data_IF_808887945116
#
_entry.id   IF_808887945116
#
_cell.length_a   1.000
_cell.length_b   1.000
_cell.length_c   1.000
_cell.angle_alpha   90.00
_cell.angle_beta   90.00
_cell.angle_gamma   90.00
#
_symmetry.space_group_name_H-M   'P 1'
#
loop_
_entity.id
_entity.type
_entity.pdbx_description
1 polymer ?
#
# COMPACT_ATOMS: atom_id res chain seq x y z
N UNK A 1 -3.42 -6.54 -11.33
CA UNK A 1 -4.26 -5.69 -10.65
C UNK A 1 -4.19 -4.81 -11.88
N UNK A 2 -5.41 -4.32 -12.58
CA UNK A 2 -5.62 -2.99 -13.62
C UNK A 2 -6.32 -2.34 -12.34
N UNK A 3 -6.75 -1.03 -13.30
CA UNK A 3 -7.04 0.34 -12.67
C UNK A 3 -8.79 -0.31 -13.29
N UNK A 4 -8.95 -0.68 -13.93
CA UNK A 4 -10.41 -1.16 -14.22
C UNK A 4 -11.39 -2.17 -13.37
N UNK A 5 -10.35 -2.50 -12.49
CA UNK A 5 -10.69 -3.53 -10.98
C UNK A 5 -11.07 -2.92 -10.00
N UNK A 6 -10.58 -1.76 -9.74
CA UNK A 6 -10.73 -0.69 -8.53
C UNK A 6 -11.79 -0.44 -8.94
N UNK A 7 -12.53 -0.62 -7.50
CA UNK A 7 -14.27 -0.01 -7.76
C UNK A 7 -14.41 1.48 -7.40
N UNK A 8 -15.04 2.20 -8.34
CA UNK A 8 -15.02 3.86 -8.10
C UNK A 8 -13.60 3.89 -8.15
N UNK A 9 -13.46 5.37 -7.59
CA UNK A 9 -12.03 6.48 -7.59
C UNK A 9 -11.24 6.40 -8.69
N UNK A 10 -12.61 6.82 -9.68
CA UNK A 10 -11.73 7.51 -11.32
C UNK A 10 -11.14 8.78 -11.12
N UNK A 11 -11.26 9.68 -9.97
CA UNK A 11 -10.84 11.16 -10.25
C UNK A 11 -9.33 10.66 -9.69
N UNK A 12 -9.22 10.03 -8.42
CA UNK A 12 -7.73 9.43 -8.17
C UNK A 12 -7.19 9.14 -9.55
N UNK A 13 -7.81 7.80 -9.73
CA UNK A 13 -7.00 6.97 -10.93
C UNK A 13 -6.95 8.30 -12.30
N UNK A 14 -7.67 9.20 -12.70
CA UNK A 14 -7.24 9.88 -13.81
C UNK A 14 -6.36 11.32 -13.32
N UNK A 15 -6.32 11.47 -12.10
CA UNK A 15 -5.20 12.32 -11.57
C UNK A 15 -3.93 11.88 -11.48
N UNK A 16 -3.55 10.52 -10.79
CA UNK A 16 -2.64 9.29 -11.39
C UNK A 16 -2.12 9.04 -12.92
N UNK A 17 -3.03 8.90 -13.75
CA UNK A 17 -2.51 8.69 -15.09
C UNK A 17 -2.71 10.29 -15.40
N UNK A 18 -2.39 11.28 -15.12
CA UNK A 18 -2.45 12.61 -16.13
C UNK A 18 -1.01 12.50 -15.30
N UNK A 19 -0.76 12.58 -13.92
CA UNK A 19 1.25 12.68 -13.80
C UNK A 19 1.89 12.16 -14.35
N UNK A 20 1.45 10.65 -14.56
CA UNK A 20 2.66 10.12 -15.55
C UNK A 20 2.73 10.43 -17.34
N UNK A 21 1.46 10.58 -17.52
CA UNK A 21 1.55 11.07 -18.99
C UNK A 21 2.16 12.24 -19.02
N UNK A 22 1.98 13.01 -18.30
CA UNK A 22 3.04 14.59 -18.28
C UNK A 22 4.22 14.66 -17.97
N UNK A 23 4.84 13.77 -17.38
CA UNK A 23 6.30 13.52 -17.26
C UNK A 23 6.85 14.32 -15.49
N UNK A 24 5.39 14.15 -14.91
CA UNK A 24 5.32 15.26 -13.79
C UNK A 24 5.20 14.08 -12.65
N UNK A 25 5.43 12.66 -12.76
CA UNK A 25 4.86 11.92 -11.55
C UNK A 25 6.13 12.36 -10.38
N UNK A 26 5.45 12.49 -9.09
CA UNK A 26 6.05 13.18 -8.36
C UNK A 26 6.87 11.16 -7.61
N UNK A 27 8.02 11.56 -7.20
CA UNK A 27 8.98 10.09 -6.37
C UNK A 27 7.98 9.39 -5.39
N UNK A 28 7.23 10.21 -4.52
CA UNK A 28 6.77 9.92 -3.30
C UNK A 28 5.31 10.53 -3.35
N UNK A 29 4.44 9.36 -3.55
CA UNK A 29 2.76 9.34 -3.48
C UNK A 29 2.29 9.07 -2.20
N UNK A 30 1.63 9.87 -1.43
CA UNK A 30 0.10 9.16 -0.23
C UNK A 30 -0.69 9.26 -0.79
N UNK A 31 -1.36 8.17 -0.58
CA UNK A 31 -2.78 8.08 -0.61
C UNK A 31 -3.81 7.83 0.42
N UNK A 32 -3.94 8.93 1.06
CA UNK A 32 -4.80 9.41 2.80
C UNK A 32 -6.00 9.25 2.68
N UNK A 33 -6.89 8.39 3.40
CA UNK A 33 -8.27 8.55 3.25
C UNK A 33 -8.66 7.16 4.40
N UNK A 34 -10.12 7.21 4.75
CA UNK A 34 -10.49 6.20 5.67
C UNK A 34 -10.24 4.85 5.02
N UNK A 35 -10.22 3.61 5.91
CA UNK A 35 -9.95 2.42 5.88
C UNK A 35 -11.55 1.68 4.95
N UNK A 36 -11.11 1.20 4.48
CA UNK A 36 -11.90 0.77 3.22
C UNK A 36 -12.42 1.42 1.80
N UNK A 37 -11.79 2.55 1.42
CA UNK A 37 -12.11 3.21 0.37
C UNK A 37 -11.31 2.78 -0.66
N UNK A 38 -10.14 1.83 -0.59
CA UNK A 38 -9.54 0.88 -1.87
C UNK A 38 -8.50 1.69 -1.80
N UNK A 39 -7.58 2.39 -1.24
CA UNK A 39 -6.48 3.11 -1.20
C UNK A 39 -5.17 1.92 -1.58
N UNK A 40 -5.50 1.07 -1.20
CA UNK A 40 -4.72 -0.57 -1.59
C UNK A 40 -4.58 -0.97 -2.57
N UNK A 41 -6.18 -1.06 -3.15
CA UNK A 41 -6.65 -1.57 -4.65
C UNK A 41 -6.00 -0.52 -5.82
N UNK A 42 -6.07 1.00 -5.34
CA UNK A 42 -5.40 1.99 -6.43
C UNK A 42 -3.92 2.08 -6.35
N UNK A 43 -3.19 1.78 -5.48
CA UNK A 43 -1.68 1.60 -4.88
C UNK A 43 -1.49 0.63 -6.12
N UNK A 44 -2.02 -0.62 -5.92
CA UNK A 44 -1.71 -1.55 -6.51
C UNK A 44 -1.66 -1.81 -8.39
N UNK A 45 -2.85 -0.90 -8.44
CA UNK A 45 -2.96 -0.49 -9.69
C UNK A 45 -2.19 0.43 -10.47
N UNK A 46 -1.88 1.29 -10.10
CA UNK A 46 -1.28 2.09 -10.26
C UNK A 46 0.42 1.47 -9.94
N UNK A 47 0.92 0.81 -9.52
CA UNK A 47 1.92 -0.34 -9.91
C UNK A 47 2.42 -1.05 -10.99
N UNK A 48 1.37 -1.80 -11.18
CA UNK A 48 0.56 -2.52 -12.22
C UNK A 48 1.02 -1.64 -13.52
N UNK A 49 0.12 -0.34 -13.64
CA UNK A 49 0.83 0.64 -14.29
C UNK A 49 1.81 1.23 -15.21
N UNK A 50 2.53 1.35 -13.74
CA UNK A 50 4.45 1.94 -13.91
C UNK A 50 5.02 0.87 -14.54
N UNK A 51 4.74 -0.52 -14.03
CA UNK A 51 5.46 -1.73 -14.58
C UNK A 51 5.29 -2.52 -15.77
N UNK A 52 3.95 -2.33 -16.44
CA UNK A 52 3.69 -2.28 -17.54
C UNK A 52 2.80 -3.52 -16.92
N UNK A 53 1.38 -3.60 -17.28
CA UNK A 53 0.23 -4.35 -17.02
C UNK A 53 -0.33 -5.15 -17.59
N UNK A 54 0.74 -5.77 -18.93
CA UNK A 54 0.42 -6.94 -19.74
C UNK A 54 1.84 -8.25 -19.21
N UNK A 55 2.92 -7.72 -18.36
CA UNK A 55 3.61 -8.56 -17.84
C UNK A 55 3.16 -9.42 -16.56
N UNK A 56 3.18 -11.01 -16.99
CA UNK A 56 2.62 -12.23 -16.37
C UNK A 56 2.85 -11.45 -14.84
N UNK A 57 4.64 -11.33 -14.64
CA UNK A 57 5.20 -11.12 -13.43
C UNK A 57 4.40 -9.88 -12.14
N UNK A 58 4.31 -8.75 -13.20
CA UNK A 58 2.92 -7.75 -12.46
C UNK A 58 2.03 -8.04 -12.48
N UNK A 59 1.17 -9.00 -12.72
CA UNK A 59 -0.08 -9.60 -12.57
C UNK A 59 -0.47 -10.73 -11.64
N UNK A 60 0.84 -11.05 -11.06
CA UNK A 60 0.98 -11.91 -9.88
C UNK A 60 1.68 -11.17 -8.65
N UNK A 61 2.02 -9.68 -8.99
CA UNK A 61 2.60 -9.41 -7.87
C UNK A 61 3.91 -9.61 -7.40
N UNK A 62 4.52 -10.19 -8.36
CA UNK A 62 6.20 -10.99 -8.42
C UNK A 62 7.29 -10.54 -9.22
N UNK A 63 6.84 -9.30 -9.46
CA UNK A 63 7.87 -8.73 -10.71
C UNK A 63 8.51 -7.96 -9.55
N UNK A 64 10.03 -8.32 -10.25
CA UNK A 64 11.77 -7.76 -9.36
C UNK A 64 11.43 -6.67 -8.97
N UNK A 65 11.44 -5.43 -9.71
CA UNK A 65 10.96 -4.36 -9.48
C UNK A 65 9.70 -3.52 -8.92
N UNK A 66 9.04 -4.39 -7.88
CA UNK A 66 7.45 -4.35 -7.56
C UNK A 66 8.46 -4.60 -6.08
N UNK A 67 8.23 -4.11 -4.80
CA UNK A 67 8.37 -3.94 -3.48
C UNK A 67 6.96 -3.56 -2.55
N UNK A 68 6.73 -4.27 -1.58
CA UNK A 68 5.73 -3.94 -0.49
C UNK A 68 5.90 -4.28 0.69
N UNK A 69 6.24 -2.97 1.40
CA UNK A 69 6.47 -2.57 3.07
C UNK A 69 5.01 -2.88 3.48
N UNK A 70 5.03 -3.15 4.64
CA UNK A 70 4.18 -3.61 5.38
C UNK A 70 4.40 -3.50 7.09
N UNK A 71 3.33 -3.71 7.93
CA UNK A 71 3.38 -3.96 9.24
C UNK A 71 3.61 -5.22 9.78
N UNK A 72 4.95 -5.51 10.50
CA UNK A 72 5.48 -7.20 10.60
C UNK A 72 4.94 -7.56 12.30
N UNK A 73 4.94 -7.99 12.67
CA UNK A 73 4.92 -8.96 14.10
C UNK A 73 6.24 -9.82 14.10
N UNK A 74 7.28 -10.04 15.36
CA UNK A 74 8.05 -10.70 15.97
C UNK A 74 7.27 -12.12 15.92
N UNK A 75 7.17 -12.94 15.26
CA UNK A 75 6.92 -14.61 15.91
C UNK A 75 7.97 -15.36 16.93
N UNK A 76 7.46 -15.66 17.79
CA UNK A 76 7.93 -16.60 18.97
C UNK A 76 9.30 -17.25 18.34
N UNK A 77 9.05 -18.15 17.10
CA UNK A 77 9.94 -18.54 16.28
C UNK A 77 11.25 -17.62 15.97
N UNK A 78 11.27 -16.91 15.76
CA UNK A 78 12.18 -15.81 15.25
C UNK A 78 13.21 -15.17 16.57
N UNK A 79 14.57 -15.49 15.73
CA UNK A 79 16.02 -15.57 17.25
C UNK A 79 15.58 -13.79 17.85
N UNK A 80 15.95 -14.18 18.87
CA UNK A 80 15.54 -12.55 19.84
C UNK A 80 16.46 -11.36 19.15
N UNK A 81 17.09 -11.42 18.10
CA UNK A 81 18.07 -10.26 17.76
C UNK A 81 17.23 -10.07 16.34
N UNK A 82 16.50 -10.77 15.51
CA UNK A 82 15.82 -10.43 14.40
C UNK A 82 14.68 -9.60 14.34
N UNK A 83 15.04 -8.65 13.74
CA UNK A 83 13.95 -7.31 13.36
C UNK A 83 13.47 -7.93 12.15
N UNK A 84 11.87 -8.31 12.70
CA UNK A 84 10.90 -8.96 11.66
C UNK A 84 10.92 -7.42 10.33
N UNK A 85 11.12 -8.29 8.72
CA UNK A 85 10.66 -7.64 7.73
C UNK A 85 9.56 -7.78 6.92
N UNK A 86 9.21 -7.32 5.97
CA UNK A 86 8.20 -7.69 4.97
C UNK A 86 8.52 -8.99 4.48
N UNK A 87 10.01 -8.88 3.74
CA UNK A 87 10.10 -10.33 3.24
C UNK A 87 9.67 -11.74 4.49
N UNK A 88 10.06 -11.76 5.33
CA UNK A 88 9.47 -12.94 6.52
C UNK A 88 7.80 -12.90 6.25
N UNK A 89 7.36 -12.67 5.62
CA UNK A 89 5.80 -12.85 5.63
C UNK A 89 4.94 -12.39 3.76
N UNK A 90 6.23 -12.51 3.10
CA UNK A 90 5.70 -12.82 1.56
C UNK A 90 5.01 -13.48 0.99
N UNK A 91 5.05 -14.65 1.67
CA UNK A 91 4.22 -16.10 0.91
C UNK A 91 2.57 -15.29 1.64
N UNK A 92 2.33 -15.39 2.80
CA UNK A 92 1.20 -14.54 3.54
C UNK A 92 0.68 -13.58 2.86
N UNK A 93 1.48 -12.49 2.95
CA UNK A 93 0.91 -11.50 1.71
C UNK A 93 0.20 -11.51 0.81
N UNK A 94 1.43 -12.58 0.10
CA UNK A 94 0.87 -12.74 -1.55
C UNK A 94 -0.28 -13.55 -1.53
N UNK A 95 -0.04 -14.70 -0.32
CA UNK A 95 -1.85 -15.87 -0.60
C UNK A 95 -2.85 -14.41 -0.41
N UNK A 96 -2.85 -13.82 0.41
CA UNK A 96 -3.80 -12.54 0.78
C UNK A 96 -4.26 -11.85 -0.06
N UNK A 97 -3.38 -10.80 -0.59
CA UNK A 97 -3.25 -9.82 -1.92
C UNK A 97 -3.95 -10.70 -3.08
N UNK A 98 -3.49 -11.85 -3.40
CA UNK A 98 -4.48 -12.20 -4.43
C UNK A 98 -5.21 -12.67 -4.37
N UNK A 99 -6.19 -12.81 -3.32
CA UNK A 99 -7.67 -13.29 -2.95
C UNK A 99 -8.38 -12.09 -2.84
N UNK A 100 -7.73 -10.72 -2.79
CA UNK A 100 -8.31 -9.18 -2.65
C UNK A 100 -7.40 -8.42 -1.97
N UNK A 101 -7.12 -7.16 -2.65
CA UNK A 101 -6.66 -6.18 -2.50
C UNK A 101 -7.31 -5.28 -0.86
N UNK A 102 -8.48 -6.06 -0.60
CA UNK A 102 -9.57 -5.14 0.08
C UNK A 102 -9.37 -5.73 1.94
N UNK A 103 -8.53 -6.46 2.10
CA UNK A 103 -8.24 -7.08 3.30
C UNK A 103 -8.20 -5.94 4.40
N UNK A 104 -8.49 -6.38 6.14
CA UNK A 104 -8.03 -5.30 7.16
C UNK A 104 -6.62 -5.62 7.64
N UNK A 105 -6.58 -4.81 8.81
CA UNK A 105 -5.49 -4.96 9.37
C UNK A 105 -5.19 -6.41 10.34
N UNK A 106 -6.69 -6.48 10.74
CA UNK A 106 -7.45 -7.95 11.94
C UNK A 106 -6.91 -9.17 10.50
N UNK A 107 -7.31 -9.08 9.49
CA UNK A 107 -7.64 -10.14 8.59
C UNK A 107 -5.74 -10.75 8.19
N UNK A 108 -4.91 -9.14 8.34
CA UNK A 108 -3.52 -9.33 7.94
C UNK A 108 -2.93 -9.84 9.78
N UNK A 109 -3.18 -9.76 10.57
CA UNK A 109 -2.87 -10.16 11.88
C UNK A 109 -3.10 -11.45 11.86
N UNK A 110 -4.34 -11.62 11.47
CA UNK A 110 -4.84 -13.56 11.53
C UNK A 110 -3.92 -14.51 10.61
N UNK A 111 -3.50 -13.70 9.26
CA UNK A 111 -2.81 -14.42 8.30
C UNK A 111 -1.07 -14.47 8.52
N UNK A 112 -0.63 -13.21 9.82
CA UNK A 112 0.64 -13.74 10.45
C UNK A 112 0.82 -14.64 11.46
N UNK A 113 -0.85 -14.78 12.44
CA UNK A 113 -1.10 -16.16 12.94
C UNK A 113 -0.38 -14.98 14.90
N UNK A 114 -0.78 -13.77 14.43
CA UNK A 114 -0.09 -12.76 15.77
C UNK A 114 -1.23 -12.28 16.31
N UNK A 115 -2.21 -12.80 16.84
CA UNK A 115 -3.92 -12.01 16.83
C UNK A 115 -3.98 -10.90 17.98
N UNK A 116 -2.76 -10.67 19.23
CA UNK A 116 -2.84 -9.75 20.39
C UNK A 116 -1.37 -9.21 20.38
N UNK A 117 -0.70 -9.09 18.74
CA UNK A 117 0.55 -7.82 18.95
C UNK A 117 0.22 -6.59 18.41
N UNK A 118 0.87 -6.14 18.49
CA UNK A 118 1.05 -4.85 17.66
C UNK A 118 1.94 -4.95 16.52
N UNK A 119 1.17 -4.77 15.16
CA UNK A 119 2.05 -5.08 14.27
C UNK A 119 2.62 -3.25 13.78
N UNK A 120 4.05 -3.66 13.65
CA UNK A 120 4.65 -2.00 13.44
C UNK A 120 5.74 -2.28 12.32
N UNK A 121 6.48 -1.51 11.13
CA UNK A 121 7.03 -1.51 10.64
C UNK A 121 9.21 -0.87 11.26
N UNK A 122 9.58 -2.18 11.10
CA UNK A 122 10.86 -1.55 11.77
C UNK A 122 11.56 -1.11 10.65
N UNK A 123 13.25 -0.87 11.55
CA UNK A 123 14.09 0.35 10.93
C UNK A 123 15.05 -1.23 9.92
N UNK A 124 14.48 -2.43 10.24
CA UNK A 124 15.20 -3.53 9.65
C UNK A 124 14.38 -3.18 7.94
N UNK A 125 12.88 -3.17 8.16
CA UNK A 125 12.34 -2.93 6.91
C UNK A 125 13.13 -1.79 5.77
N UNK A 126 13.62 -0.59 6.52
CA UNK A 126 14.32 0.40 5.53
C UNK A 126 15.27 0.15 4.86
N UNK A 127 16.35 -0.33 6.23
CA UNK A 127 17.66 -1.13 5.02
C UNK A 127 17.42 -2.44 4.34
N UNK A 128 16.23 -3.66 4.29
CA UNK A 128 15.86 -4.06 3.54
C UNK A 128 15.51 -3.88 1.74
N UNK A 129 14.84 -2.50 2.54
CA UNK A 129 14.23 -1.57 1.16
C UNK A 129 15.40 -1.00 0.28
N UNK A 130 16.43 -0.11 0.84
CA UNK A 130 17.75 0.40 0.79
C UNK A 130 18.28 -0.58 0.13
N UNK A 131 18.54 -1.55 0.03
CA UNK A 131 19.31 -2.66 -0.33
C UNK A 131 18.32 -3.02 -2.01
N UNK A 132 17.33 -3.20 -1.63
CA UNK A 132 16.34 -3.88 -2.39
C UNK A 132 16.48 -2.58 -4.11
N UNK A 133 15.69 -0.97 -3.34
CA UNK A 133 16.07 -0.28 -4.50
C UNK A 133 17.40 0.21 -4.43
N UNK A 134 18.60 -0.29 -4.34
CA UNK A 134 19.91 0.15 -4.71
C UNK A 134 20.44 -0.72 -5.90
N UNK A 135 19.52 -1.72 -6.32
CA UNK A 135 19.60 -2.46 -7.47
C UNK A 135 19.39 -1.77 -8.75
N UNK A 136 20.01 -2.25 -9.88
CA UNK A 136 19.46 -1.45 -11.47
C UNK A 136 18.09 -2.22 -11.53
N UNK A 137 16.97 -1.62 -11.95
CA UNK A 137 16.18 -1.99 -12.82
C UNK A 137 16.02 -3.32 -13.37
N UNK A 138 15.27 -4.40 -13.40
CA UNK A 138 15.33 -5.68 -13.90
C UNK A 138 15.46 -5.60 -15.68
N UNK A 139 14.26 -4.33 -15.62
CA UNK A 139 13.77 -3.88 -16.99
C UNK A 139 14.24 -2.46 -17.88
N UNK A 140 15.09 -1.80 -16.94
CA UNK A 140 15.21 -0.42 -17.21
C UNK A 140 14.09 0.43 -17.07
N UNK A 141 12.93 -0.19 -16.31
CA UNK A 141 12.25 0.87 -16.01
C UNK A 141 11.69 1.35 -14.71
N UNK A 142 10.38 1.81 -14.14
CA UNK A 142 10.33 2.07 -12.83
C UNK A 142 10.53 1.32 -11.55
N UNK A 143 11.15 1.16 -10.76
CA UNK A 143 10.99 0.76 -9.33
C UNK A 143 9.93 1.26 -8.75
N UNK A 144 9.08 0.31 -8.09
CA UNK A 144 8.02 0.82 -7.43
C UNK A 144 8.13 0.19 -5.83
N UNK A 145 7.77 1.01 -4.93
CA UNK A 145 7.39 0.65 -3.38
C UNK A 145 6.68 0.93 -2.87
N UNK A 146 5.43 0.33 -2.55
CA UNK A 146 3.87 0.21 -1.92
C UNK A 146 4.29 0.16 -0.66
N UNK A 147 4.11 0.83 0.27
CA UNK A 147 3.88 0.94 1.84
C UNK A 147 2.61 1.30 2.08
N UNK A 148 2.08 -0.06 3.21
CA UNK A 148 0.98 0.06 3.20
C UNK A 148 0.99 0.36 4.74
N UNK A 149 0.35 1.83 5.16
CA UNK A 149 0.23 2.11 6.88
C UNK A 149 1.36 2.24 7.16
N UNK A 150 2.05 3.50 6.32
CA UNK A 150 3.18 4.07 6.74
C UNK A 150 3.52 4.80 8.00
N UNK A 151 2.24 5.09 8.59
CA UNK A 151 1.53 5.73 10.06
C UNK A 151 2.38 4.40 10.97
N UNK A 152 2.73 3.56 11.47
CA UNK A 152 2.40 2.52 11.70
C UNK A 152 4.62 1.93 11.68
N UNK A 153 5.18 2.73 11.05
CA UNK A 153 6.25 2.92 11.29
C UNK A 153 7.39 3.43 12.90
N UNK A 154 7.96 2.58 12.69
CA UNK A 154 8.75 3.05 14.22
C UNK A 154 9.94 4.35 14.04
N UNK A 155 9.84 5.48 14.76
CA UNK A 155 10.95 6.55 14.32
C UNK A 155 12.30 6.36 13.47
N UNK A 156 12.63 5.55 13.73
CA UNK A 156 14.11 4.88 13.38
C UNK A 156 13.66 4.11 11.61
N UNK A 157 12.72 3.92 11.29
CA UNK A 157 12.49 3.67 10.28
C UNK A 157 12.02 4.20 9.40
N UNK A 158 10.99 5.52 10.17
CA UNK A 158 10.82 6.98 9.64
C UNK A 158 11.63 7.24 8.79
N UNK A 159 12.58 7.72 10.20
CA UNK A 159 13.67 8.51 9.64
C UNK A 159 14.62 8.10 8.45
N UNK A 160 15.13 6.99 8.59
CA UNK A 160 15.58 6.34 7.02
C UNK A 160 14.88 6.45 5.81
N UNK A 161 14.01 5.95 5.93
CA UNK A 161 13.31 6.30 4.51
C UNK A 161 12.86 7.68 4.64
N UNK A 162 13.16 8.85 5.11
CA UNK A 162 13.67 10.23 5.18
C UNK A 162 14.59 10.34 3.94
N UNK A 163 15.06 9.68 4.24
CA UNK A 163 16.77 9.54 3.09
C UNK A 163 16.00 8.99 1.86
N UNK A 164 15.62 8.19 1.67
CA UNK A 164 15.06 7.44 0.59
C UNK A 164 14.17 8.23 0.11
N UNK A 165 13.42 9.09 0.32
CA UNK A 165 12.57 10.08 -0.21
C UNK A 165 13.16 11.36 -0.70
N UNK A 166 13.89 11.98 0.05
CA UNK A 166 14.95 12.64 0.05
C UNK A 166 15.61 12.97 -1.16
N UNK A 167 16.71 11.64 -1.41
CA UNK A 167 17.67 11.50 -2.86
C UNK A 167 17.25 9.78 -3.15
N UNK A 168 15.92 9.82 -3.90
CA UNK A 168 15.14 8.51 -4.43
C UNK A 168 16.70 7.93 -5.76
N UNK A 169 16.57 6.81 -5.29
CA UNK A 169 17.34 5.81 -6.24
C UNK A 169 16.91 6.19 -8.01
N UNK A 170 17.47 6.19 -8.94
CA UNK A 170 16.82 6.79 -10.33
C UNK A 170 15.40 5.73 -10.97
N UNK A 171 14.69 6.34 -11.31
CA UNK A 171 13.27 5.71 -11.04
C UNK A 171 12.30 5.08 -10.20
N UNK A 172 12.93 5.23 -9.26
CA UNK A 172 11.69 5.14 -7.96
C UNK A 172 10.76 5.87 -8.01
N UNK A 173 9.80 5.08 -7.70
CA UNK A 173 8.26 5.44 -7.30
C UNK A 173 7.61 5.16 -5.65
N UNK A 174 7.56 5.87 -4.79
CA UNK A 174 7.09 5.29 -3.22
C UNK A 174 5.48 6.07 -3.76
N UNK A 175 4.65 4.52 -3.09
CA UNK A 175 3.18 4.83 -3.12
C UNK A 175 2.68 4.31 -1.71
N UNK A 176 2.30 5.06 -0.88
CA UNK A 176 1.93 5.11 0.72
C UNK A 176 0.46 4.83 0.61
N UNK A 177 -0.15 3.88 0.84
CA UNK A 177 -1.52 4.17 1.49
C UNK A 177 -1.92 4.20 3.08
N UNK A 178 -2.24 5.34 3.71
CA UNK A 178 -2.09 5.76 5.14
C UNK A 178 -3.76 6.03 5.41
N UNK A 179 -3.97 6.13 6.67
CA UNK A 179 -5.06 6.22 7.68
C UNK A 179 -5.32 7.42 8.24
N UNK A 180 -4.35 7.07 8.43
CA UNK A 180 -3.98 8.67 9.69
C UNK A 180 -2.75 8.99 9.20
N UNK A 181 -2.68 10.12 8.97
CA UNK A 181 -2.14 10.93 8.34
C UNK A 181 -0.73 11.94 9.76
N UNK A 182 -2.09 11.94 10.47
CA UNK A 182 -1.43 13.18 11.44
C UNK A 182 -0.01 11.81 12.47
N UNK A 183 -0.44 10.84 12.65
CA UNK A 183 0.83 9.82 13.14
C UNK A 183 2.28 9.93 12.06
N UNK A 184 1.71 10.37 11.18
CA UNK A 184 2.98 9.98 10.40
C UNK A 184 3.82 11.00 10.74
N UNK A 185 5.05 11.11 10.50
CA UNK A 185 6.46 12.42 10.69
C UNK A 185 6.08 13.64 10.00
N UNK A 186 5.92 14.98 10.21
CA UNK A 186 6.01 15.56 9.78
C UNK A 186 6.94 16.33 8.58
N UNK A 187 7.99 15.77 8.62
CA UNK A 187 9.16 15.49 7.99
C UNK A 187 8.76 14.34 6.75
N UNK A 188 8.23 13.54 7.33
CA UNK A 188 7.83 12.81 5.88
C UNK A 188 6.60 13.26 4.99
N UNK A 189 5.74 13.30 5.73
CA UNK A 189 4.25 14.30 5.08
C UNK A 189 4.54 15.91 4.11
N UNK A 190 5.80 16.68 4.65
CA UNK A 190 5.87 17.70 3.92
C UNK A 190 6.78 17.58 2.48
N UNK A 191 7.43 15.60 2.11
CA UNK A 191 8.35 15.90 1.24
C UNK A 191 7.38 14.59 0.36
N UNK A 192 5.87 14.29 0.10
CA UNK A 192 4.84 13.40 -0.28
C UNK A 192 4.28 14.25 -0.93
N UNK A 193 3.42 13.81 -2.24
CA UNK A 193 2.29 14.85 -3.14
C UNK A 193 1.35 13.94 -1.93
N UNK A 194 0.51 14.34 -1.62
CA UNK A 194 -0.57 13.80 -0.58
C UNK A 194 -1.99 13.81 -1.97
N UNK A 195 -3.09 12.77 -1.59
CA UNK A 195 -3.76 12.50 -2.54
C UNK A 195 -5.05 11.83 -1.53
N UNK A 196 -5.94 12.94 -1.23
CA UNK A 196 -7.11 12.45 -0.29
C UNK A 196 -7.99 11.31 -1.40
N UNK A 197 -7.85 9.77 -0.89
CA UNK A 197 -9.23 9.16 -1.38
C UNK A 197 -10.65 9.35 -0.68
N UNK A 198 -11.32 9.71 -0.82
CA UNK A 198 -13.24 9.52 -0.37
C UNK A 198 -13.69 8.14 -0.52
N UNK A 199 -14.70 8.45 0.27
CA UNK A 199 -15.70 7.21 0.41
C UNK A 199 -15.97 7.10 -0.92
N UNK A 200 -16.56 6.10 -1.37
CA UNK A 200 -17.23 5.67 -2.35
C UNK A 200 -18.93 5.86 -2.15
N UNK A 201 -20.05 6.05 -2.72
CA UNK A 201 -21.08 6.28 -2.41
C UNK A 201 -21.36 4.45 -2.71
N UNK A 202 -22.56 3.74 -1.48
CA UNK A 202 -23.03 2.99 -1.43
C UNK A 202 -23.60 2.22 -2.69
N UNK A 203 -24.40 3.05 -3.63
CA UNK A 203 -24.87 2.63 -4.84
C UNK A 203 -23.84 2.46 -5.88
N UNK A 204 -22.69 2.73 -5.99
CA UNK A 204 -21.79 2.46 -6.78
C UNK A 204 -20.98 1.04 -6.42
N UNK A 205 -20.90 0.66 -5.34
CA UNK A 205 -20.52 -0.47 -4.80
C UNK A 205 -21.48 -1.39 -5.14
N UNK A 206 -22.83 -1.09 -4.78
CA UNK A 206 -24.18 -2.10 -5.46
C UNK A 206 -24.02 -2.51 -7.02
N UNK A 207 -23.73 -1.30 -7.80
CA UNK A 207 -23.87 -1.54 -9.10
C UNK A 207 -22.42 -2.63 -9.59
N UNK A 208 -21.63 -2.00 -9.09
CA UNK A 208 -20.64 -2.96 -9.54
C UNK A 208 -20.41 -4.56 -9.03
N UNK A 209 -20.89 -4.86 -7.52
CA UNK A 209 -21.14 -6.28 -7.47
C UNK A 209 -22.37 -6.71 -8.07
N UNK A 210 -23.26 -6.49 -9.07
CA UNK A 210 -24.65 -6.86 -9.63
C UNK A 210 -23.59 -7.36 -11.03
N UNK A 211 -22.76 -6.14 -11.97
CA UNK A 211 -22.20 -6.47 -12.96
C UNK A 211 -21.11 -7.42 -12.84
N UNK A 212 -20.36 -7.84 -11.76
CA UNK A 212 -19.52 -8.97 -11.85
C UNK A 212 -19.82 -10.22 -11.40
N UNK A 213 -19.90 -11.08 -12.43
CA UNK A 213 -20.14 -12.59 -12.20
C UNK A 213 -18.63 -13.34 -11.28
N UNK A 214 -19.06 -14.04 -10.00
CA UNK A 214 -17.91 -14.56 -9.40
C UNK A 214 -16.86 -13.49 -8.98
N UNK A 215 -16.94 -13.76 -7.14
CA UNK A 215 -15.60 -13.67 -6.61
C UNK A 215 -15.67 -12.13 -6.26
N UNK A 216 -16.31 -11.29 -5.99
CA UNK A 216 -16.36 -10.03 -5.19
C UNK A 216 -16.66 -10.31 -3.34
N UNK A 217 -15.67 -10.49 -2.31
CA UNK A 217 -15.57 -10.73 -1.09
C UNK A 217 -16.47 -9.47 -0.74
N UNK A 218 -17.34 -9.76 0.22
CA UNK A 218 -17.99 -8.64 0.57
C UNK A 218 -17.63 -7.35 1.20
N UNK A 219 -17.72 -5.92 0.97
CA UNK A 219 -16.84 -5.64 1.74
C UNK A 219 -17.36 -5.01 2.91
N UNK A 220 -16.81 -4.96 4.00
CA UNK A 220 -16.73 -4.71 5.54
C UNK A 220 -17.72 -4.33 6.15
N UNK A 221 -18.86 -4.95 7.04
CA UNK A 221 -19.93 -3.69 7.00
C UNK A 221 -19.18 -2.62 7.84
N UNK A 222 -19.78 -1.40 7.65
CA UNK A 222 -19.73 -0.38 8.03
C UNK A 222 -20.64 -0.06 9.75
N UNK A 223 -19.47 -0.20 11.05
CA UNK A 223 -19.83 -0.01 11.52
C UNK A 223 -20.91 0.76 11.78
N UNK A 224 -22.39 0.88 12.00
CA UNK A 224 -23.41 2.10 12.26
C UNK A 224 -23.17 2.70 13.64
N UNK A 225 -22.34 3.54 14.33
CA UNK A 225 -22.53 4.05 15.26
C UNK A 225 -21.71 5.46 15.31
N UNK A 226 -22.51 6.54 15.02
CA UNK A 226 -22.09 7.44 14.71
C UNK A 226 -23.06 8.45 15.46
N UNK A 227 -22.67 9.38 16.73
CA UNK A 227 -23.18 10.14 17.57
C UNK A 227 -24.26 11.36 16.61
N UNK A 228 -25.20 11.63 16.40
CA UNK A 228 -25.68 12.77 15.99
C UNK A 228 -25.35 13.49 17.15
N UNK A 229 -24.39 14.64 16.65
CA UNK A 229 -24.66 16.21 17.94
C UNK A 229 -25.99 16.91 17.65
N UNK A 230 -26.26 16.57 18.60
CA UNK A 230 -27.44 17.94 18.83
C UNK A 230 -27.07 19.06 19.40
N UNK A 231 -27.35 19.85 19.56
CA UNK A 231 -27.69 21.18 19.92
C UNK A 231 -26.46 22.47 19.33
#
# INVERSE_FOLDING_TARGET
>A
MKFDEVIGQEEVRDRLLQMTREGRLPHAIMLCGPQGVGKKALAIAFASYLLGEDNAMVRRLEHPDLHFTYPTIKLPSMSSDHKPVSDDFAKEWHELIMQGPYFTMDEWMTAMGGENQQAIITAGESDALVRKLSLKSSQGGYKVSVIWLPERMNIECANKLLKLIEEPPQQTVFIMTCEEPDRLLETIRSRVQRIDVKQIPAETICRHSSSGGASAQKPPAASADWPTARG
#
